data_IF_547492857204
#
_entry.id   IF_547492857204
#
_cell.length_a   1.000
_cell.length_b   1.000
_cell.length_c   1.000
_cell.angle_alpha   90.00
_cell.angle_beta   90.00
_cell.angle_gamma   90.00
#
_symmetry.space_group_name_H-M   'P 1'
#
loop_
_entity.id
_entity.type
_entity.pdbx_description
1 polymer ?
#
# COMPACT_ATOMS: atom_id res chain seq x y z
N UNK A 1 8.62 21.42 9.82
CA UNK A 1 8.96 20.15 8.90
C UNK A 1 9.03 21.05 7.52
N UNK A 2 9.57 20.92 6.55
CA UNK A 2 9.15 21.36 5.53
C UNK A 2 9.15 20.64 4.47
N UNK A 3 7.79 20.12 3.86
CA UNK A 3 7.64 19.13 3.14
C UNK A 3 7.46 19.02 1.51
N UNK A 4 8.75 18.92 1.08
CA UNK A 4 9.23 19.20 -0.37
C UNK A 4 9.30 17.32 -1.07
N UNK A 5 8.56 17.91 -2.18
CA UNK A 5 9.08 16.39 -3.02
C UNK A 5 10.58 16.17 -3.31
N UNK A 6 10.92 14.79 -3.73
CA UNK A 6 12.00 14.50 -4.11
C UNK A 6 12.61 14.72 -5.54
N UNK A 7 11.40 14.27 -5.88
CA UNK A 7 10.91 14.60 -7.61
C UNK A 7 9.79 15.24 -7.88
N UNK A 8 9.90 16.04 -9.16
CA UNK A 8 8.63 16.74 -9.75
C UNK A 8 7.67 15.84 -10.40
N UNK A 9 8.40 14.52 -11.06
CA UNK A 9 7.63 13.40 -11.50
C UNK A 9 6.85 12.63 -10.67
N UNK A 10 5.42 12.22 -11.13
CA UNK A 10 4.60 11.78 -10.57
C UNK A 10 5.33 10.13 -10.41
N UNK A 11 5.48 9.49 -12.52
CA UNK A 11 6.15 8.62 -12.15
C UNK A 11 7.10 7.75 -11.43
N UNK A 12 7.98 8.83 -10.39
CA UNK A 12 9.09 8.00 -9.62
C UNK A 12 8.68 7.10 -8.44
N UNK A 13 7.58 7.85 -8.14
CA UNK A 13 6.69 7.35 -7.23
C UNK A 13 6.33 6.01 -7.31
N UNK A 14 5.52 5.47 -8.96
CA UNK A 14 4.91 4.37 -9.24
C UNK A 14 5.68 2.95 -9.94
N UNK A 15 7.40 3.50 -9.28
CA UNK A 15 7.49 2.47 -9.85
C UNK A 15 8.11 1.32 -9.12
N UNK A 16 7.75 0.39 -10.04
CA UNK A 16 7.40 -1.26 -9.60
C UNK A 16 9.20 -1.55 -9.03
N UNK A 17 8.84 -2.47 -7.89
CA UNK A 17 10.37 -2.16 -7.34
C UNK A 17 10.63 -3.72 -6.40
N UNK A 18 11.20 -4.27 -6.13
CA UNK A 18 11.52 -5.25 -4.93
C UNK A 18 10.45 -5.40 -3.63
N UNK A 19 10.57 -4.14 -3.41
CA UNK A 19 9.84 -3.81 -1.77
C UNK A 19 8.03 -3.00 -2.52
N UNK A 20 7.75 -2.78 -3.78
CA UNK A 20 6.71 -2.39 -4.11
C UNK A 20 6.53 -3.19 -5.77
N UNK A 21 6.44 -4.63 -5.52
CA UNK A 21 6.19 -5.50 -6.45
C UNK A 21 4.13 -5.45 -6.99
N UNK A 22 3.54 -4.56 -7.23
CA UNK A 22 2.48 -4.79 -7.46
C UNK A 22 2.31 -5.63 -8.33
N UNK A 23 2.74 -5.86 -9.59
CA UNK A 23 2.29 -6.98 -10.66
C UNK A 23 2.55 -8.20 -9.81
N UNK A 24 2.95 -8.81 -8.68
CA UNK A 24 2.35 -10.07 -8.14
C UNK A 24 0.72 -10.57 -7.83
N UNK A 25 0.59 -11.45 -8.35
CA UNK A 25 -0.47 -12.19 -8.33
C UNK A 25 -1.60 -11.69 -7.31
N UNK A 26 -0.64 -12.32 -6.51
CA UNK A 26 -1.30 -12.26 -4.92
C UNK A 26 -1.72 -10.73 -4.35
N UNK A 27 -1.13 -9.67 -4.72
CA UNK A 27 -1.00 -8.57 -4.71
C UNK A 27 -2.17 -7.96 -5.35
N UNK A 28 -2.17 -8.08 -6.69
CA UNK A 28 -2.97 -8.15 -7.71
C UNK A 28 -4.84 -8.89 -7.19
N UNK A 29 -4.58 -9.71 -6.23
CA UNK A 29 -5.87 -10.40 -6.24
C UNK A 29 -6.23 -9.38 -4.91
N UNK A 30 -5.36 -9.14 -3.55
CA UNK A 30 -5.97 -8.38 -2.66
C UNK A 30 -6.38 -7.13 -3.37
N UNK A 31 -6.29 -6.52 -4.10
CA UNK A 31 -6.56 -5.12 -4.88
C UNK A 31 -7.78 -5.27 -5.06
N UNK A 32 -8.33 -6.05 -5.90
CA UNK A 32 -9.82 -6.42 -6.34
C UNK A 32 -10.82 -6.77 -4.99
N UNK A 33 -10.06 -7.45 -4.03
CA UNK A 33 -10.89 -7.63 -3.26
C UNK A 33 -11.37 -6.00 -2.02
N UNK A 34 -10.04 -5.26 -2.13
CA UNK A 34 -10.46 -4.48 -1.28
C UNK A 34 -11.29 -2.67 -2.26
N UNK A 35 -11.04 -3.00 -3.02
CA UNK A 35 -11.63 -1.70 -4.12
C UNK A 35 -12.22 -2.16 -5.02
N UNK A 36 -13.04 -1.03 -4.99
CA UNK A 36 -14.21 -1.28 -5.96
C UNK A 36 -14.09 -0.02 -6.92
N UNK A 37 -15.12 0.25 -7.90
CA UNK A 37 -15.05 1.69 -8.84
C UNK A 37 -15.67 2.98 -7.96
N UNK A 38 -16.38 2.99 -6.99
CA UNK A 38 -17.49 3.52 -6.50
C UNK A 38 -16.55 4.42 -5.52
N UNK A 39 -15.55 3.61 -5.16
CA UNK A 39 -14.34 4.76 -4.26
C UNK A 39 -13.50 5.58 -4.71
N UNK A 40 -13.27 6.72 -3.98
CA UNK A 40 -12.77 8.21 -4.49
C UNK A 40 -10.98 7.30 -3.96
N UNK A 41 -9.88 8.05 -4.22
CA UNK A 41 -8.48 8.05 -3.93
C UNK A 41 -8.37 7.95 -2.64
N UNK A 42 -9.22 8.71 -2.05
CA UNK A 42 -8.95 8.80 -0.49
C UNK A 42 -9.65 7.68 0.21
N UNK A 43 -10.82 7.59 -0.45
CA UNK A 43 -10.84 6.50 0.38
C UNK A 43 -10.16 4.98 0.10
N UNK A 44 -9.65 5.03 -0.98
CA UNK A 44 -9.04 3.51 -1.15
C UNK A 44 -7.50 3.60 -0.19
N UNK A 45 -7.16 4.89 -0.06
CA UNK A 45 -6.01 4.79 0.70
C UNK A 45 -5.94 4.81 2.23
N UNK A 46 -7.45 5.07 2.37
CA UNK A 46 -7.69 4.83 4.07
C UNK A 46 -7.83 3.42 4.05
N UNK A 47 -8.72 2.63 3.01
CA UNK A 47 -8.98 1.02 2.90
C UNK A 47 -7.75 0.31 2.83
N UNK A 48 -6.88 0.95 2.17
CA UNK A 48 -5.42 0.38 2.32
C UNK A 48 -5.02 0.26 3.52
N UNK A 49 -4.70 1.10 4.00
CA UNK A 49 -4.27 1.48 5.63
C UNK A 49 -4.66 0.48 6.46
N UNK A 50 -5.98 0.79 6.39
CA UNK A 50 -6.82 0.00 7.78
C UNK A 50 -6.55 -1.38 7.68
N UNK A 51 -6.62 -1.95 6.26
CA UNK A 51 -6.05 -3.46 6.05
C UNK A 51 -4.91 -3.63 6.35
N UNK A 52 -3.70 -3.07 6.13
CA UNK A 52 -2.54 -3.43 6.50
C UNK A 52 -2.20 -3.39 8.04
N UNK A 53 -2.53 -2.23 8.91
CA UNK A 53 -2.80 -1.50 10.51
C UNK A 53 -3.27 -3.29 10.93
N UNK A 54 -4.66 -3.41 10.41
CA UNK A 54 -5.90 -4.19 11.33
C UNK A 54 -5.46 -6.18 10.64
N UNK A 55 -4.96 -6.46 9.86
CA UNK A 55 -4.91 -7.52 9.05
C UNK A 55 -3.23 -8.01 9.03
N UNK A 56 -2.45 -7.10 8.51
CA UNK A 56 -1.15 -7.64 9.17
C UNK A 56 -0.21 -7.82 10.28
N UNK A 57 0.07 -8.50 10.23
CA UNK A 57 1.23 -8.89 11.79
C UNK A 57 2.33 -8.06 11.55
N UNK A 58 2.43 -6.96 12.44
CA UNK A 58 3.30 -6.37 12.81
C UNK A 58 4.45 -6.74 13.33
N UNK A 59 5.87 -6.80 13.85
CA UNK A 59 6.94 -7.40 13.89
C UNK A 59 6.74 -7.73 15.93
N UNK A 60 6.09 -6.28 15.92
CA UNK A 60 5.59 -6.31 17.37
C UNK A 60 4.52 -7.27 17.76
N UNK A 61 3.30 -7.30 16.78
CA UNK A 61 2.64 -8.05 17.27
C UNK A 61 2.53 -9.94 17.76
N UNK A 62 3.68 -9.93 16.78
CA UNK A 62 4.53 -11.66 16.11
C UNK A 62 5.33 -11.73 17.71
N UNK A 63 6.10 -10.09 18.20
CA UNK A 63 7.35 -10.62 19.09
C UNK A 63 8.54 -10.88 17.94
N UNK A 64 8.53 -10.81 16.88
CA UNK A 64 9.39 -10.65 15.94
C UNK A 64 9.82 -12.62 15.42
N UNK A 65 8.85 -13.46 16.40
CA UNK A 65 8.48 -14.86 15.55
C UNK A 65 7.74 -14.55 14.18
N UNK A 66 8.54 -15.12 13.02
CA UNK A 66 7.87 -15.35 11.71
C UNK A 66 7.64 -17.06 11.60
#
# INVERSE_FOLDING_TARGET
MKLICESDKLEDYLLELEEVNYSNPIINEKSKELFNSTQTEVEKAKVAFEFVRDKISHSWDIQGNL
#
